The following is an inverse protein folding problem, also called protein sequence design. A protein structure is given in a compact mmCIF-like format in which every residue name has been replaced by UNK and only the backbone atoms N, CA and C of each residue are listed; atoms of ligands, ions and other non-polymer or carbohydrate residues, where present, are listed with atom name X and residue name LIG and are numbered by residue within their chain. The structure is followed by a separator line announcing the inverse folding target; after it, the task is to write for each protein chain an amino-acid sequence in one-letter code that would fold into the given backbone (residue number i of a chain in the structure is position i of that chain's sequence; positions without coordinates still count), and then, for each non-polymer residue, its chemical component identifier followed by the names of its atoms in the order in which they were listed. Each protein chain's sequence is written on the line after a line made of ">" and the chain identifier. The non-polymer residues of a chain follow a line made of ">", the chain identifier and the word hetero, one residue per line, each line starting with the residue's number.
data_IF_325073224587
#
_entry.id   IF_325073224587
#
_cell.length_a   1.000
_cell.length_b   1.000
_cell.length_c   1.000
_cell.angle_alpha   90.00
_cell.angle_beta   90.00
_cell.angle_gamma   90.00
#
_symmetry.space_group_name_H-M   'P 1'
#
loop_
_entity.id
_entity.type
_entity.pdbx_description
1 polymer ?
#
# COMPACT_ATOMS: atom_id res chain seq x y z
N UNK A 1 -11.38 17.26 0.35
CA UNK A 1 -11.37 17.57 2.25
C UNK A 1 -10.25 16.74 2.95
N UNK A 2 -10.73 15.24 3.18
CA UNK A 2 -9.72 15.19 4.41
C UNK A 2 -8.30 14.24 3.49
N UNK A 3 -8.36 14.37 2.63
CA UNK A 3 -6.03 13.81 2.02
C UNK A 3 -6.01 15.59 1.66
N UNK A 4 -6.51 16.44 1.77
CA UNK A 4 -6.39 17.89 1.48
C UNK A 4 -5.11 18.21 3.13
N UNK A 5 -6.18 17.78 3.82
CA UNK A 5 -6.00 17.96 5.54
C UNK A 5 -4.92 17.47 6.00
N UNK A 6 -4.83 16.49 5.54
CA UNK A 6 -3.63 15.18 6.20
C UNK A 6 -2.05 16.08 5.56
N UNK A 7 -2.48 16.43 4.59
CA UNK A 7 -0.93 17.27 3.92
C UNK A 7 -0.36 18.35 4.63
N UNK A 8 -1.72 19.30 4.64
CA UNK A 8 -2.03 20.38 5.62
C UNK A 8 -0.83 19.94 6.84
N UNK A 9 -1.96 19.17 7.87
CA UNK A 9 -0.98 18.61 9.10
C UNK A 9 0.04 18.19 9.15
N UNK A 10 0.42 17.24 8.12
CA UNK A 10 1.95 16.87 8.19
C UNK A 10 3.10 17.70 7.71
N UNK A 11 2.89 18.90 6.78
CA UNK A 11 3.43 19.73 6.58
C UNK A 11 3.87 20.36 8.34
N UNK A 12 2.35 20.81 8.39
CA UNK A 12 2.36 22.24 9.66
C UNK A 12 3.07 21.05 10.97
N UNK A 13 3.31 19.74 10.99
CA UNK A 13 3.47 19.16 12.38
C UNK A 13 5.11 19.21 12.01
N UNK A 14 5.70 18.75 11.24
CA UNK A 14 6.99 18.50 10.42
C UNK A 14 7.45 19.76 10.48
N UNK A 15 7.26 21.20 10.66
CA UNK A 15 7.77 22.00 10.47
C UNK A 15 7.67 22.36 12.11
N UNK A 16 6.57 22.34 12.71
CA UNK A 16 6.86 22.94 14.13
C UNK A 16 6.96 21.83 15.09
N UNK A 17 6.98 20.26 15.40
CA UNK A 17 7.70 19.13 16.18
C UNK A 17 8.48 18.24 14.83
N UNK A 18 8.73 18.87 14.55
CA UNK A 18 9.73 17.52 13.55
C UNK A 18 8.98 16.29 12.63
N UNK A 19 10.02 15.80 12.14
CA UNK A 19 9.27 14.92 10.85
C UNK A 19 8.69 13.75 11.94
N UNK A 20 9.50 13.73 12.83
CA UNK A 20 9.08 12.52 13.55
C UNK A 20 7.53 12.25 13.95
N UNK A 21 7.02 13.47 14.42
CA UNK A 21 5.83 13.42 14.95
C UNK A 21 4.90 13.23 13.68
N UNK A 22 5.62 13.40 12.54
CA UNK A 22 3.94 13.35 11.72
C UNK A 22 3.90 11.61 11.53
N UNK A 23 4.60 10.94 12.30
CA UNK A 23 4.22 9.18 12.11
C UNK A 23 2.55 8.92 12.45
N UNK A 24 1.74 9.36 13.58
CA UNK A 24 0.86 9.69 14.23
C UNK A 24 -0.24 9.91 13.08
N UNK A 25 0.53 11.02 12.22
CA UNK A 25 -0.86 11.32 10.92
C UNK A 25 -0.61 10.74 10.06
N UNK A 26 0.73 10.14 9.27
CA UNK A 26 0.24 8.81 8.71
C UNK A 26 -0.47 7.95 9.01
N UNK A 27 -0.04 7.45 10.12
CA UNK A 27 -1.18 6.05 10.45
C UNK A 27 -2.55 6.06 10.56
N UNK A 28 -2.75 7.46 11.16
CA UNK A 28 -4.11 7.79 10.85
C UNK A 28 -4.95 8.18 9.64
N UNK A 29 -3.92 8.81 8.90
CA UNK A 29 -4.01 8.90 7.09
C UNK A 29 -4.42 7.62 6.10
N UNK A 30 -3.52 6.60 6.92
CA UNK A 30 -3.49 5.27 6.09
C UNK A 30 -4.83 4.85 6.48
N UNK A 31 -5.24 4.86 7.80
CA UNK A 31 -6.89 4.11 7.98
C UNK A 31 -7.81 4.57 7.77
N UNK A 32 -8.26 5.86 7.62
CA UNK A 32 -8.92 6.64 7.11
C UNK A 32 -9.53 6.76 5.52
N UNK A 33 -8.15 7.31 4.84
CA UNK A 33 -8.47 7.35 3.38
C UNK A 33 -8.83 6.43 2.82
N UNK A 34 -9.37 6.51 1.36
CA UNK A 34 -9.45 5.18 0.49
C UNK A 34 -8.15 4.67 0.12
N UNK A 35 -7.76 3.58 -0.29
CA UNK A 35 -7.08 3.04 -1.11
C UNK A 35 -5.83 3.71 -1.62
N UNK A 36 -6.89 4.45 -2.95
CA UNK A 36 -5.73 5.42 -3.71
C UNK A 36 -4.45 6.28 -2.70
N UNK A 37 -5.38 7.17 -2.12
CA UNK A 37 -5.42 8.00 -1.58
C UNK A 37 -4.18 7.08 0.01
N UNK A 38 -4.55 6.16 0.68
CA UNK A 38 -3.84 5.36 1.60
C UNK A 38 -2.20 4.57 0.96
N UNK A 39 -2.33 4.55 -0.06
CA UNK A 39 -1.18 3.96 -0.62
C UNK A 39 0.13 5.61 -0.89
N UNK A 40 -0.44 6.44 -1.57
CA UNK A 40 0.43 7.65 -1.46
C UNK A 40 0.64 8.05 -0.15
N UNK A 41 0.27 8.05 1.06
CA UNK A 41 0.36 8.38 2.21
C UNK A 41 1.57 6.74 2.49
N UNK A 42 1.13 5.96 2.02
CA UNK A 42 2.30 4.54 2.87
C UNK A 42 3.89 4.55 2.32
N UNK A 43 3.68 5.04 0.81
CA UNK A 43 5.25 5.77 0.03
C UNK A 43 5.78 6.30 0.57
N UNK A 44 4.91 7.74 1.10
CA UNK A 44 5.62 8.87 1.74
C UNK A 44 6.32 8.65 3.32
N UNK A 45 5.76 8.01 3.81
CA UNK A 45 6.18 7.31 4.86
C UNK A 45 7.03 6.57 4.88
N UNK A 46 6.73 5.25 4.35
CA UNK A 46 7.89 4.67 4.11
C UNK A 46 9.07 4.96 3.05
N UNK A 47 9.51 6.39 3.01
CA UNK A 47 10.12 7.51 2.30
C UNK A 47 10.62 8.03 3.57
N UNK A 48 10.07 8.20 4.22
CA UNK A 48 10.34 9.10 5.69
C UNK A 48 11.36 8.47 6.40
N UNK A 49 10.40 7.18 6.65
CA UNK A 49 11.23 6.53 7.69
C UNK A 49 12.60 5.76 6.94
N UNK A 50 12.83 5.54 5.51
CA UNK A 50 14.14 5.26 5.20
C UNK A 50 14.78 6.41 5.25
N UNK A 51 14.59 7.75 5.38
CA UNK A 51 15.87 8.90 5.19
C UNK A 51 16.18 8.99 6.95
N UNK A 52 15.21 8.51 7.54
CA UNK A 52 15.60 8.71 9.09
C UNK A 52 16.34 7.50 9.66
N UNK A 53 16.79 6.43 8.88
CA UNK A 53 17.39 5.39 8.85
C UNK A 53 16.45 4.23 9.52
N UNK A 54 15.30 4.31 9.73
CA UNK A 54 14.12 3.16 9.95
C UNK A 54 13.74 2.12 8.90
N UNK A 55 14.95 1.62 8.24
CA UNK A 55 14.43 0.69 7.10
C UNK A 55 13.65 -0.32 7.56
N UNK A 56 13.55 -1.10 8.67
CA UNK A 56 12.98 -2.26 9.23
C UNK A 56 10.97 -1.87 9.49
N UNK A 57 11.08 -0.21 10.09
CA UNK A 57 9.79 0.47 9.42
C UNK A 57 9.30 0.83 8.44
N UNK A 58 10.27 1.34 7.83
CA UNK A 58 9.94 1.56 5.96
C UNK A 58 9.25 0.27 5.65
N UNK A 59 10.08 -1.20 6.06
CA UNK A 59 10.01 -2.57 5.14
C UNK A 59 8.31 -3.24 5.66
N UNK A 60 8.34 -2.71 7.25
CA UNK A 60 6.77 -3.18 7.34
C UNK A 60 5.43 -1.93 6.87
N UNK A 61 6.05 -0.90 6.66
CA UNK A 61 4.82 0.14 6.23
C UNK A 61 4.38 -0.69 4.19
N UNK A 62 5.24 -0.88 3.97
CA UNK A 62 5.61 -1.52 2.44
C UNK A 62 4.85 -3.03 2.51
N UNK A 63 5.19 -3.43 3.24
CA UNK A 63 4.36 -5.19 3.77
C UNK A 63 2.99 -4.86 3.81
N UNK A 64 2.02 -3.38 4.49
CA UNK A 64 1.50 -3.24 4.74
C UNK A 64 0.52 -2.78 3.76
N UNK A 65 1.40 -1.77 3.13
CA UNK A 65 0.25 -1.37 1.82
C UNK A 65 0.19 -2.57 0.74
N UNK A 66 1.01 -3.31 0.63
CA UNK A 66 1.18 -4.48 -0.23
C UNK A 66 -0.49 -4.79 -0.34
N UNK A 67 -1.01 -5.27 0.79
CA UNK A 67 -2.61 -5.91 0.79
C UNK A 67 -3.34 -5.17 0.29
N UNK A 68 -3.11 -3.40 -0.52
CA UNK A 68 -4.13 -2.48 -1.06
C UNK A 68 -3.92 -2.54 -2.43
N UNK A 69 -2.54 -3.18 -2.87
CA UNK A 69 -2.01 -2.80 -3.85
C UNK A 69 -2.24 -4.47 -5.43
N UNK A 70 -2.67 -4.57 -5.74
CA UNK A 70 -2.62 -5.39 -6.93
C UNK A 70 -1.68 -5.28 -8.01
N UNK A 71 -0.81 -5.63 -7.88
CA UNK A 71 0.39 -5.87 -8.84
C UNK A 71 -0.11 -5.86 -10.40
N UNK A 72 -1.41 -5.65 -10.75
CA UNK A 72 -1.90 -5.65 -12.68
C UNK A 72 -1.90 -4.07 -12.69
N UNK A 73 -2.30 -3.07 -11.35
CA UNK A 73 -2.70 -1.97 -11.56
C UNK A 73 -1.53 -1.02 -11.28
N UNK A 74 -0.99 -1.61 -9.79
CA UNK A 74 -0.06 -0.81 -9.12
C UNK A 74 1.71 -1.23 -9.64
N UNK A 75 2.00 -0.99 -10.11
CA UNK A 75 3.22 -1.72 -10.65
C UNK A 75 3.90 -0.59 -10.51
N UNK A 76 4.04 0.64 -10.33
CA UNK A 76 4.86 1.58 -9.50
C UNK A 76 4.63 1.53 -8.59
N UNK A 77 4.32 1.07 -7.23
CA UNK A 77 4.20 0.80 -6.22
C UNK A 77 5.19 -0.62 -5.55
N UNK A 78 4.75 -1.45 -6.65
CA UNK A 78 5.78 -2.61 -6.91
C UNK A 78 7.41 -2.11 -6.53
N UNK A 79 7.42 -1.58 -7.85
CA UNK A 79 8.84 -0.90 -8.51
C UNK A 79 9.93 -0.19 -7.49
N UNK A 80 8.57 0.69 -6.76
CA UNK A 80 9.05 1.78 -5.66
C UNK A 80 9.66 0.86 -4.87
N UNK A 81 9.23 -0.07 -4.27
CA UNK A 81 9.59 -0.94 -2.99
C UNK A 81 10.61 -2.00 -3.32
N UNK A 82 10.65 -2.59 -4.94
CA UNK A 82 11.67 -2.97 -5.28
C UNK A 82 13.35 -2.47 -5.39
N UNK A 83 12.84 -1.19 -5.65
CA UNK A 83 13.97 -0.31 -5.33
C UNK A 83 14.45 0.14 -4.15
N UNK A 84 13.47 0.07 -3.57
CA UNK A 84 14.06 0.28 -1.97
C UNK A 84 15.22 -0.92 -0.97
N UNK A 85 14.53 -2.22 -1.53
CA UNK A 85 15.08 -3.74 -1.16
C UNK A 85 16.66 -3.52 -1.57
N UNK A 86 16.66 -3.29 -3.10
CA UNK A 86 18.19 -2.93 -3.90
C UNK A 86 19.11 -2.03 -2.94
N UNK A 87 18.45 -0.90 -2.26
CA UNK A 87 19.26 0.04 -2.05
C UNK A 87 19.22 0.17 0.01
N UNK A 88 18.55 -0.61 0.20
CA UNK A 88 18.78 -1.07 2.03
C UNK A 88 18.64 -2.53 2.57
N UNK A 89 18.06 -3.38 1.31
CA UNK A 89 18.07 -4.68 1.68
C UNK A 89 19.21 -5.79 1.21
N UNK A 90 18.60 -7.51 1.05
CA UNK A 90 19.46 -7.98 0.41
C UNK A 90 18.97 -9.19 -0.32
N UNK A 91 19.57 -9.94 -0.78
CA UNK A 91 18.75 -11.42 -1.83
C UNK A 91 17.85 -11.84 -1.33
N UNK A 92 17.76 -12.31 0.12
CA UNK A 92 16.43 -12.30 0.75
C UNK A 92 15.17 -11.50 0.94
N UNK A 93 15.57 -10.34 1.20
CA UNK A 93 14.48 -9.48 1.23
C UNK A 93 13.67 -9.25 -0.20
N UNK A 94 14.66 -9.10 -0.93
CA UNK A 94 14.03 -8.74 -2.36
C UNK A 94 13.35 -10.43 -2.61
N UNK A 95 13.89 -11.30 -2.46
CA UNK A 95 12.66 -12.59 -2.63
C UNK A 95 11.65 -13.01 -1.86
N UNK A 96 11.34 -12.21 -0.52
CA UNK A 96 10.37 -11.96 0.54
C UNK A 96 9.78 -11.51 -0.87
N UNK A 97 9.65 -10.15 -0.77
CA UNK A 97 9.16 -9.18 -2.00
C UNK A 97 8.37 -9.41 -2.64
N UNK A 98 8.74 -10.36 -3.35
CA UNK A 98 8.58 -10.96 -4.49
C UNK A 98 7.50 -12.01 -4.15
N UNK A 99 7.80 -12.81 -3.23
CA UNK A 99 7.05 -13.85 -2.88
C UNK A 99 5.58 -12.69 -2.08
N UNK A 100 5.64 -12.19 -1.66
CA UNK A 100 4.25 -11.14 -1.32
C UNK A 100 3.70 -10.69 -2.55
N UNK A 101 4.35 -10.42 -3.38
CA UNK A 101 3.59 -9.95 -4.84
C UNK A 101 3.17 -10.99 -5.56
N UNK A 102 3.49 -11.90 -5.40
CA UNK A 102 3.10 -13.43 -6.31
C UNK A 102 1.91 -13.72 -5.28
N UNK A 103 1.72 -13.79 -4.04
CA UNK A 103 0.45 -13.95 -3.01
C UNK A 103 -0.61 -12.81 -3.19
N UNK A 104 -0.16 -11.44 -3.14
CA UNK A 104 -0.96 -10.68 -3.73
C UNK A 104 -2.44 -10.85 -4.66
N UNK A 105 -1.20 -11.17 -5.72
CA UNK A 105 -1.31 -11.37 -7.60
C UNK A 105 -2.38 -12.73 -6.94
N UNK A 106 -2.17 -13.43 -6.73
CA UNK A 106 -2.86 -14.78 -6.55
C UNK A 106 -4.42 -14.70 -5.49
N UNK A 107 -4.36 -13.48 -4.60
CA UNK A 107 -5.58 -13.37 -3.93
C UNK A 107 -6.64 -12.24 -4.72
N UNK A 108 -5.81 -11.26 -5.28
CA UNK A 108 -7.15 -10.24 -6.32
C UNK A 108 -7.39 -11.54 -7.44
N UNK A 109 -6.47 -12.36 -8.74
CA UNK A 109 -6.76 -13.37 -9.25
C UNK A 109 -8.24 -14.13 -9.17
N UNK A 110 -8.33 -14.88 -7.51
CA UNK A 110 -9.03 -15.08 -6.50
C UNK A 110 -10.56 -14.69 -6.44
N UNK A 111 -10.32 -13.48 -6.12
CA UNK A 111 -11.46 -12.69 -5.82
C UNK A 111 -12.56 -12.02 -7.62
N UNK A 112 -11.59 -11.75 -8.06
CA UNK A 112 -12.00 -11.57 -9.43
C UNK A 112 -12.78 -12.74 -10.43
N UNK A 113 -12.27 -14.16 -10.30
CA UNK A 113 -12.49 -15.35 -10.57
C UNK A 113 -13.76 -15.33 -9.82
N UNK A 114 -14.06 -15.51 -8.19
CA UNK A 114 -15.31 -15.82 -7.65
C UNK A 114 -16.00 -14.64 -8.16
N UNK A 115 -16.31 -13.26 -7.87
CA UNK A 115 -17.18 -12.18 -8.31
C UNK A 115 -17.62 -12.81 -10.15
N UNK A 116 -16.95 -13.37 -10.66
CA UNK A 116 -17.48 -13.27 -12.19
C UNK A 116 -18.36 -14.24 -12.43
N UNK A 117 -17.99 -15.64 -11.32
CA UNK A 117 -18.68 -17.10 -11.07
C UNK A 117 -19.87 -16.52 -10.32
N UNK A 118 -20.36 -15.73 -9.79
CA UNK A 118 -21.17 -15.15 -8.65
C UNK A 118 -22.06 -14.17 -9.98
N UNK A 119 -21.93 -13.47 -10.52
CA UNK A 119 -22.28 -12.87 -12.16
C UNK A 119 -23.36 -13.51 -12.50
N UNK A 120 -22.68 -14.52 -13.22
CA UNK A 120 -22.80 -15.63 -14.10
C UNK A 120 -23.78 -16.30 -13.55
N UNK A 121 -24.01 -16.97 -12.30
CA UNK A 121 -25.10 -17.58 -11.66
C UNK A 121 -26.28 -16.41 -11.73
N UNK A 122 -26.07 -15.59 -11.49
CA UNK A 122 -27.37 -14.24 -11.02
C UNK A 122 -27.85 -14.21 -12.44
N UNK A 123 -27.36 -14.16 -13.41
CA UNK A 123 -27.50 -13.86 -14.87
C UNK A 123 -28.88 -14.75 -15.24
N UNK A 124 -27.84 -16.14 -15.20
CA UNK A 124 -28.50 -17.40 -15.47
C UNK A 124 -30.13 -17.95 -14.48
N UNK A 125 -30.16 -17.21 -13.20
CA UNK A 125 -31.17 -17.31 -12.81
C UNK A 125 -32.39 -16.39 -13.34
N UNK A 126 -32.05 -15.18 -13.24
CA UNK A 126 -32.74 -14.00 -14.13
C UNK A 126 -33.78 -14.19 -15.61
N UNK A 127 -32.79 -14.68 -16.31
CA UNK A 127 -33.77 -15.12 -17.41
C UNK A 127 -34.21 -16.83 -17.82
N UNK A 128 -34.53 -17.35 -16.72
CA UNK A 128 -35.12 -18.48 -16.38
C UNK A 128 -36.36 -18.44 -15.77
N UNK A 129 -36.84 -17.28 -15.75
CA UNK A 129 -38.57 -16.73 -15.93
C UNK A 129 -39.50 -16.38 -17.33
#
# INVERSE_FOLDING_TARGET
>A
ERHHMFNIDIKRAAEIYGVTYTREIYQKAIEVLPDEHARDMCLRFSDMESKLGEIDRARAIYSYCSQICDPRVTATFWQTWKEFEIRHGNEDTIREMLRIKRSVQATYNTQVNFMSSQMLKATTSSTGT
#
